data_IF_373606074586
#
_entry.id   IF_373606074586
#
_cell.length_a   1.000
_cell.length_b   1.000
_cell.length_c   1.000
_cell.angle_alpha   90.00
_cell.angle_beta   90.00
_cell.angle_gamma   90.00
#
_symmetry.space_group_name_H-M   'P 1'
#
loop_
_entity.id
_entity.type
_entity.pdbx_description
1 polymer ?
#
# COMPACT_ATOMS: atom_id res chain seq x y z
N UNK A 1 -2.62 2.66 -14.12
CA UNK A 1 -1.13 2.12 -13.20
C UNK A 1 -0.69 3.14 -12.06
N UNK A 2 0.08 2.11 -11.64
CA UNK A 2 0.85 3.18 -10.46
C UNK A 2 2.06 2.58 -10.14
N UNK A 3 2.89 3.63 -9.08
CA UNK A 3 4.31 3.73 -8.30
C UNK A 3 4.17 3.60 -6.61
N UNK A 4 4.43 2.48 -6.27
CA UNK A 4 4.55 2.62 -4.90
C UNK A 4 5.52 3.33 -4.59
N UNK A 5 5.77 4.13 -3.97
CA UNK A 5 7.17 5.12 -3.46
C UNK A 5 7.35 5.67 -1.72
N UNK A 6 6.42 4.81 -1.12
CA UNK A 6 6.38 4.81 0.10
C UNK A 6 8.01 4.32 0.80
N UNK A 7 8.61 5.70 1.68
CA UNK A 7 9.87 5.24 2.18
C UNK A 7 9.52 5.34 3.67
N UNK A 8 10.12 4.02 4.22
CA UNK A 8 10.06 3.62 5.79
C UNK A 8 11.39 4.32 6.02
N UNK A 9 11.50 4.50 7.36
CA UNK A 9 12.96 4.83 8.29
C UNK A 9 13.89 3.36 8.22
N UNK A 10 13.64 2.34 7.70
CA UNK A 10 14.05 0.81 8.00
C UNK A 10 15.31 1.05 7.41
N UNK A 11 16.18 -0.06 8.15
CA UNK A 11 17.75 -0.04 7.78
C UNK A 11 18.69 1.58 7.50
N UNK A 12 18.28 2.42 8.00
CA UNK A 12 18.36 4.17 7.93
C UNK A 12 17.96 4.37 6.84
N UNK A 13 17.11 4.28 6.51
CA UNK A 13 16.23 4.89 4.90
C UNK A 13 16.64 4.24 3.56
N UNK A 14 17.66 2.92 3.64
CA UNK A 14 18.41 2.62 2.56
C UNK A 14 17.31 1.62 1.92
N UNK A 15 16.69 1.15 2.49
CA UNK A 15 15.38 0.07 1.36
C UNK A 15 14.71 0.86 0.88
N UNK A 16 13.86 1.99 0.90
CA UNK A 16 12.93 2.51 0.42
C UNK A 16 12.39 1.48 0.00
N UNK A 17 11.32 1.82 -1.11
CA UNK A 17 10.28 0.86 -1.80
C UNK A 17 11.08 -0.78 -2.35
N UNK A 18 11.59 -1.27 -1.66
CA UNK A 18 12.48 -2.37 -1.91
C UNK A 18 10.96 -3.37 -2.30
N UNK A 19 11.54 -4.60 -3.24
CA UNK A 19 10.97 -5.65 -3.57
C UNK A 19 10.20 -6.43 -2.90
N UNK A 20 8.96 -6.59 -3.13
CA UNK A 20 7.57 -7.18 -2.17
C UNK A 20 6.88 -6.29 -0.96
N UNK A 21 7.39 -4.61 -0.90
CA UNK A 21 7.47 -3.96 0.39
C UNK A 21 5.71 -3.71 0.24
N UNK A 22 4.83 -4.05 -0.80
CA UNK A 22 3.23 -3.66 -0.64
C UNK A 22 2.77 -4.55 -0.90
N UNK A 23 3.20 -5.81 -1.04
CA UNK A 23 2.34 -7.01 -0.11
C UNK A 23 1.17 -7.01 1.06
N UNK A 24 2.04 -6.27 1.98
CA UNK A 24 1.13 -6.06 2.75
C UNK A 24 0.01 -5.03 2.81
N UNK A 25 0.27 -3.87 2.11
CA UNK A 25 -0.44 -3.20 2.30
C UNK A 25 -1.65 -3.32 1.00
N UNK A 26 -1.25 -4.25 0.17
CA UNK A 26 -2.39 -4.67 -0.99
C UNK A 26 -3.24 -5.08 -0.09
N UNK A 27 -2.48 -6.36 0.57
CA UNK A 27 -3.50 -7.43 1.18
C UNK A 27 -3.89 -7.08 2.47
N UNK A 28 -3.85 -6.13 3.09
CA UNK A 28 -4.58 -5.78 4.59
C UNK A 28 -3.74 -6.41 5.60
N UNK A 29 -2.78 -6.89 5.39
CA UNK A 29 -1.92 -7.92 5.94
C UNK A 29 -0.90 -6.88 7.23
N UNK A 30 -0.62 -6.08 7.66
CA UNK A 30 -0.19 -5.15 8.43
C UNK A 30 -0.10 -5.70 9.85
N UNK A 31 -0.84 -6.92 9.98
CA UNK A 31 -1.30 -7.45 11.40
C UNK A 31 -0.22 -8.71 11.72
N UNK A 32 0.08 -9.44 10.50
CA UNK A 32 1.38 -10.48 10.19
C UNK A 32 2.43 -10.40 10.99
N UNK A 33 2.70 -11.57 11.54
CA UNK A 33 4.21 -11.61 12.42
C UNK A 33 5.13 -11.08 11.17
N UNK A 34 6.12 -10.38 11.50
CA UNK A 34 7.39 -9.80 11.05
C UNK A 34 7.01 -8.85 9.73
N UNK A 35 6.04 -8.59 9.54
CA UNK A 35 5.51 -7.64 8.48
C UNK A 35 6.06 -5.76 9.12
N UNK A 36 6.16 -6.10 10.25
CA UNK A 36 6.44 -4.71 10.92
C UNK A 36 7.51 -4.42 10.95
N UNK A 37 9.08 -5.40 10.65
CA UNK A 37 10.05 -5.14 10.40
C UNK A 37 10.46 -4.69 8.96
N UNK A 38 9.53 -4.88 7.85
CA UNK A 38 10.44 -4.05 6.74
C UNK A 38 8.89 -2.58 6.95
N UNK A 39 7.85 -2.36 6.90
CA UNK A 39 6.60 -1.87 7.28
C UNK A 39 6.89 -0.68 7.88
N UNK A 40 7.37 -1.44 8.62
CA UNK A 40 7.64 -0.03 10.29
C UNK A 40 6.42 -0.19 10.84
N UNK A 41 6.57 0.85 12.20
CA UNK A 41 4.86 0.77 12.64
C UNK A 41 4.44 2.41 13.04
N UNK A 42 4.82 2.68 11.85
CA UNK A 42 4.26 4.60 11.93
C UNK A 42 2.76 4.55 11.68
N UNK A 43 1.94 5.18 12.23
CA UNK A 43 0.13 5.65 11.82
C UNK A 43 -0.18 4.85 10.97
N UNK A 44 0.68 6.03 10.01
CA UNK A 44 -0.01 6.09 8.27
C UNK A 44 -0.25 5.28 8.10
N UNK A 45 0.73 3.80 8.18
CA UNK A 45 0.66 3.17 7.18
C UNK A 45 -0.71 2.48 7.30
N UNK A 46 -1.58 2.42 8.08
CA UNK A 46 -2.64 1.55 8.27
C UNK A 46 -3.94 2.19 7.06
N UNK A 47 -4.07 3.50 6.68
CA UNK A 47 -4.33 4.39 5.63
C UNK A 47 -3.65 3.80 4.59
N UNK A 48 -2.63 4.13 4.04
CA UNK A 48 -2.32 3.77 2.90
C UNK A 48 -2.50 2.37 2.84
N UNK A 49 -2.75 1.31 3.78
CA UNK A 49 -3.06 -0.40 3.41
C UNK A 49 -4.65 0.03 3.25
N UNK A 50 -4.90 0.75 3.81
CA UNK A 50 -6.71 0.63 2.92
C UNK A 50 -6.75 1.26 2.02
N UNK A 51 -6.22 2.85 1.90
CA UNK A 51 -6.11 2.67 0.05
C UNK A 51 -6.31 1.59 -0.90
N UNK A 52 -5.06 1.09 -0.65
CA UNK A 52 -4.26 0.27 -1.67
C UNK A 52 -5.63 -1.20 -1.57
N UNK A 53 -5.34 -1.92 -0.56
CA UNK A 53 -6.85 -3.15 -0.27
C UNK A 53 -7.68 -2.44 -1.16
N UNK A 54 -8.69 -1.24 -0.79
CA UNK A 54 -9.93 -1.02 -1.24
C UNK A 54 -9.63 -0.77 -2.73
N UNK A 55 -8.88 -0.01 -3.22
CA UNK A 55 -8.62 -0.20 -4.99
C UNK A 55 -8.16 -1.73 -5.41
N UNK A 56 -7.44 -2.28 -5.08
CA UNK A 56 -8.13 -3.72 -5.52
C UNK A 56 -8.73 -4.24 -5.66
N UNK A 57 -9.58 -4.46 -4.15
CA UNK A 57 -10.85 -5.35 -4.64
C UNK A 57 -11.53 -4.42 -5.37
N UNK A 58 -11.53 -2.92 -5.97
CA UNK A 58 -12.74 -2.43 -6.46
C UNK A 58 -12.11 -3.04 -8.26
N UNK A 59 -10.72 -2.63 -8.11
CA UNK A 59 -10.39 -3.52 -9.46
C UNK A 59 -10.80 -4.74 -9.65
N UNK A 60 -10.84 -5.87 -8.95
CA UNK A 60 -10.93 -6.75 -8.84
C UNK A 60 -12.93 -6.94 -9.26
N UNK A 61 -13.63 -6.48 -8.54
CA UNK A 61 -14.98 -6.46 -8.68
C UNK A 61 -15.44 -5.62 -9.58
N UNK A 62 -14.59 -4.89 -10.34
CA UNK A 62 -15.16 -4.26 -11.50
C UNK A 62 -14.66 -3.56 -12.66
N UNK A 63 -13.60 -4.16 -12.58
CA UNK A 63 -12.19 -3.70 -13.68
C UNK A 63 -11.52 -2.20 -13.57
N UNK A 64 -12.29 -1.99 -12.75
CA UNK A 64 -11.69 -0.26 -12.60
C UNK A 64 -10.99 0.00 -10.89
N UNK A 65 -9.87 1.37 -10.42
CA UNK A 65 -9.57 0.98 -9.18
C UNK A 65 -10.06 1.85 -8.37
N UNK A 66 -10.85 2.39 -8.75
CA UNK A 66 -11.32 3.95 -8.15
C UNK A 66 -12.17 3.41 -7.07
N UNK A 67 -12.63 4.22 -6.23
CA UNK A 67 -13.33 4.39 -4.87
C UNK A 67 -13.45 5.56 -4.41
N UNK A 68 -14.78 5.56 -3.45
CA UNK A 68 -14.88 6.94 -2.92
C UNK A 68 -13.90 7.49 -1.89
N UNK A 69 -12.84 6.36 -1.24
CA UNK A 69 -11.94 7.08 -0.21
C UNK A 69 -10.60 7.17 -0.86
N UNK A 70 -10.65 6.82 -2.05
CA UNK A 70 -9.25 7.15 -3.12
C UNK A 70 -9.33 8.66 -3.05
N UNK A 71 -8.13 9.24 -3.15
CA UNK A 71 -7.38 10.69 -2.32
C UNK A 71 -7.84 11.74 -3.98
N UNK A 72 -7.66 10.80 -5.07
CA UNK A 72 -7.24 11.36 -6.36
C UNK A 72 -7.92 10.10 -7.32
N UNK A 73 -8.66 10.79 -8.52
CA UNK A 73 -9.29 9.60 -9.70
C UNK A 73 -7.80 8.91 -10.03
N UNK A 74 -8.03 7.94 -10.71
CA UNK A 74 -7.11 6.91 -10.94
C UNK A 74 -7.56 6.77 -12.27
N UNK A 75 -6.75 7.49 -13.45
CA UNK A 75 -7.19 7.72 -14.97
C UNK A 75 -6.25 6.88 -15.83
N UNK A 76 -6.64 6.13 -16.57
CA UNK A 76 -6.49 4.80 -17.55
C UNK A 76 -5.44 6.06 -18.18
N UNK A 77 -4.32 6.04 -18.66
CA UNK A 77 -3.50 6.59 -20.23
C UNK A 77 -3.93 6.03 -21.15
#
# INVERSE_FOLDING_TARGET
MYRFNDKKPIMGGRLKACHALKLPFVFGNLHQPGVTSFTGNLPERKQISKQMHDAWISFACNGNPNHDQLLEEWTVL
#
